data_IF_625570294737
#
_entry.id   IF_625570294737
#
_cell.length_a   1.000
_cell.length_b   1.000
_cell.length_c   1.000
_cell.angle_alpha   90.00
_cell.angle_beta   90.00
_cell.angle_gamma   90.00
#
_symmetry.space_group_name_H-M   'P 1'
#
loop_
_entity.id
_entity.type
_entity.pdbx_description
1 polymer ?
#
# COMPACT_ATOMS: atom_id res chain seq x y z
N UNK A 1 8.15 54.80 -29.76
CA UNK A 1 8.13 55.07 -28.60
C UNK A 1 6.77 54.26 -28.43
N UNK A 2 5.59 54.24 -28.54
CA UNK A 2 4.50 53.60 -28.20
C UNK A 2 4.89 51.97 -28.74
N UNK A 3 5.26 51.88 -29.01
CA UNK A 3 5.70 49.89 -29.62
C UNK A 3 6.64 49.51 -28.45
N UNK A 4 7.95 50.48 -28.03
CA UNK A 4 8.59 49.83 -27.19
C UNK A 4 8.00 49.63 -26.08
N UNK A 5 7.16 51.07 -25.63
CA UNK A 5 6.23 50.80 -24.66
C UNK A 5 5.46 49.86 -24.35
N UNK A 6 4.41 49.73 -25.33
CA UNK A 6 3.61 47.75 -25.46
C UNK A 6 4.49 46.20 -25.23
N UNK A 7 5.79 46.31 -26.03
CA UNK A 7 6.49 44.91 -25.59
C UNK A 7 6.68 45.15 -24.69
N UNK A 8 7.50 45.91 -23.47
CA UNK A 8 7.85 46.08 -22.21
C UNK A 8 6.63 45.86 -21.48
N UNK A 9 5.53 46.17 -21.33
CA UNK A 9 4.23 45.96 -20.80
C UNK A 9 3.70 44.46 -20.90
N UNK A 10 3.57 44.16 -22.19
CA UNK A 10 3.59 42.47 -22.58
C UNK A 10 4.63 41.55 -21.91
N UNK A 11 5.98 42.18 -21.70
CA UNK A 11 6.87 40.97 -21.57
C UNK A 11 6.36 40.88 -20.00
N UNK A 12 6.30 42.50 -19.21
CA UNK A 12 6.18 42.18 -17.18
C UNK A 12 4.64 41.61 -17.21
N UNK A 13 3.68 41.67 -17.83
CA UNK A 13 2.69 40.87 -17.67
C UNK A 13 2.99 39.32 -17.94
N UNK A 14 3.69 38.66 -19.23
CA UNK A 14 4.07 36.94 -18.80
C UNK A 14 4.91 36.92 -17.96
N UNK A 15 6.16 38.03 -17.57
CA UNK A 15 6.33 37.32 -15.92
C UNK A 15 5.56 37.77 -14.71
N UNK A 16 4.45 38.09 -15.05
CA UNK A 16 3.50 37.68 -13.97
C UNK A 16 2.63 36.43 -13.59
N UNK A 17 2.68 36.13 -15.01
CA UNK A 17 1.91 35.14 -15.14
C UNK A 17 2.62 33.68 -14.89
N UNK A 18 3.90 33.89 -14.93
CA UNK A 18 5.37 32.94 -14.26
C UNK A 18 5.52 32.78 -12.88
N UNK A 19 4.93 34.19 -12.11
CA UNK A 19 4.71 33.36 -10.56
C UNK A 19 3.83 32.85 -10.07
N UNK A 20 3.73 31.42 -10.31
CA UNK A 20 2.85 30.87 -9.56
C UNK A 20 3.62 30.88 -8.09
N UNK A 21 2.73 30.79 -7.22
CA UNK A 21 3.41 30.71 -5.61
C UNK A 21 3.60 29.15 -5.65
N UNK A 22 5.25 28.63 -5.53
CA UNK A 22 4.93 27.87 -5.02
C UNK A 22 4.62 27.81 -3.71
N UNK A 23 3.90 26.93 -3.51
CA UNK A 23 3.04 26.80 -1.84
C UNK A 23 3.97 25.54 -2.22
N UNK A 24 5.17 25.39 -1.25
CA UNK A 24 5.78 24.41 -0.44
C UNK A 24 5.09 23.51 -0.42
N UNK A 25 4.08 22.18 -0.64
CA UNK A 25 3.61 21.18 -0.24
C UNK A 25 4.52 20.31 0.70
N UNK A 26 3.94 19.78 1.97
CA UNK A 26 4.56 19.04 2.52
C UNK A 26 5.39 17.88 2.00
N UNK A 27 6.64 17.76 1.72
CA UNK A 27 7.24 16.25 1.21
C UNK A 27 6.11 15.17 2.08
N UNK A 28 5.72 14.32 1.16
CA UNK A 28 5.70 13.22 1.46
C UNK A 28 6.52 12.14 2.05
N UNK A 29 8.09 12.27 2.31
CA UNK A 29 8.83 11.39 2.60
C UNK A 29 9.30 12.47 3.83
N UNK A 30 9.21 12.55 5.12
CA UNK A 30 9.43 12.94 6.08
C UNK A 30 10.39 12.36 6.97
N UNK A 31 11.75 12.31 6.65
CA UNK A 31 12.61 11.90 7.26
C UNK A 31 13.26 12.83 8.24
N UNK A 32 12.23 12.86 9.65
CA UNK A 32 13.00 14.01 10.89
C UNK A 32 14.00 12.69 11.42
N UNK A 33 14.57 11.61 11.54
CA UNK A 33 15.62 10.98 12.22
C UNK A 33 16.60 11.03 11.36
N UNK A 34 16.83 11.37 10.08
CA UNK A 34 17.73 11.19 9.28
C UNK A 34 18.26 9.96 9.08
N UNK A 35 17.13 9.14 8.81
CA UNK A 35 17.11 7.05 8.57
C UNK A 35 18.07 7.02 7.21
N UNK A 36 17.65 7.73 6.19
CA UNK A 36 17.98 7.17 5.25
C UNK A 36 18.95 8.13 5.10
N UNK A 37 19.51 8.52 4.05
CA UNK A 37 20.87 9.29 2.93
C UNK A 37 19.83 10.12 1.89
N UNK A 38 20.18 11.55 1.22
CA UNK A 38 19.69 12.21 1.34
C UNK A 38 19.33 11.71 -0.85
N UNK A 39 19.87 10.83 -0.74
CA UNK A 39 19.28 10.12 -2.40
C UNK A 39 18.33 9.00 -2.63
N UNK A 40 18.70 8.74 -0.68
CA UNK A 40 17.10 7.05 -0.67
C UNK A 40 16.03 8.02 -0.47
N UNK A 41 16.73 9.19 0.47
CA UNK A 41 14.87 10.04 0.85
C UNK A 41 14.82 10.68 -0.56
N UNK A 42 15.20 11.56 -1.57
CA UNK A 42 14.57 11.67 -2.72
C UNK A 42 14.14 10.46 -3.63
N UNK A 43 14.75 9.47 -3.60
CA UNK A 43 14.22 8.37 -4.40
C UNK A 43 12.76 8.15 -3.92
N UNK A 44 12.76 7.62 -2.34
CA UNK A 44 11.36 7.86 -1.79
C UNK A 44 10.55 8.62 -2.11
N UNK A 45 10.76 9.60 -1.84
CA UNK A 45 9.81 10.88 -2.20
C UNK A 45 9.18 10.68 -3.10
N UNK A 46 10.37 10.38 -4.86
CA UNK A 46 9.61 10.71 -6.02
C UNK A 46 8.89 9.47 -6.17
N UNK A 47 9.01 8.26 -5.50
CA UNK A 47 8.16 6.83 -5.51
C UNK A 47 7.00 7.41 -4.82
N UNK A 48 6.67 8.02 -3.81
CA UNK A 48 5.53 8.51 -3.29
C UNK A 48 4.39 9.15 -4.20
N UNK A 49 5.12 10.03 -4.74
CA UNK A 49 4.68 10.98 -5.53
C UNK A 49 4.13 10.46 -6.36
N UNK A 50 4.57 9.41 -7.37
CA UNK A 50 4.40 8.95 -8.44
C UNK A 50 2.76 7.89 -7.62
N UNK A 51 2.97 6.85 -6.74
CA UNK A 51 2.14 6.44 -5.87
C UNK A 51 0.67 7.54 -5.93
N UNK A 52 1.16 8.47 -5.45
CA UNK A 52 -0.24 9.75 -5.00
C UNK A 52 -0.74 10.03 -6.31
N UNK A 53 -0.01 9.90 -7.62
CA UNK A 53 -0.12 10.71 -8.43
C UNK A 53 -2.08 9.94 -8.96
N UNK A 54 -2.56 10.85 -9.52
CA UNK A 54 -4.15 11.02 -10.05
C UNK A 54 -4.75 10.08 -9.10
N UNK A 55 -4.36 9.90 -8.15
CA UNK A 55 -5.73 8.81 -7.03
C UNK A 55 -6.50 9.81 -5.70
N UNK A 56 -5.66 11.19 -5.98
CA UNK A 56 -6.60 11.52 -5.00
C UNK A 56 -6.41 11.62 -3.56
N UNK A 57 -5.33 10.71 -3.25
CA UNK A 57 -4.94 10.11 -1.76
C UNK A 57 -3.52 10.16 -1.93
N UNK A 58 -2.87 10.73 -0.86
CA UNK A 58 -1.12 11.31 -0.88
C UNK A 58 -0.89 9.97 0.34
N UNK A 59 0.30 9.65 -0.20
CA UNK A 59 1.36 8.70 0.75
C UNK A 59 2.09 9.10 1.48
N UNK A 60 1.89 8.93 2.19
CA UNK A 60 3.11 9.96 3.82
C UNK A 60 4.12 8.78 4.73
N UNK A 61 5.42 8.75 4.45
CA UNK A 61 6.23 8.30 5.30
C UNK A 61 6.67 9.58 6.09
N UNK A 62 6.74 9.01 7.53
CA UNK A 62 7.10 9.67 8.24
C UNK A 62 8.11 8.94 9.57
N UNK A 63 9.81 9.34 9.45
CA UNK A 63 9.95 8.66 10.54
C UNK A 63 10.70 10.10 11.43
N UNK A 64 10.97 8.82 12.93
CA UNK A 64 11.17 10.49 14.38
C UNK A 64 11.69 9.30 15.24
N UNK A 65 12.67 10.30 16.10
CA UNK A 65 13.66 9.31 16.88
C UNK A 65 12.33 9.18 18.19
N UNK A 66 11.75 9.77 18.43
CA UNK A 66 10.93 9.89 19.84
C UNK A 66 9.42 10.64 19.72
N UNK A 67 8.47 9.61 20.42
CA UNK A 67 7.22 10.15 20.35
C UNK A 67 6.95 10.72 21.93
N UNK A 68 7.50 10.85 22.49
CA UNK A 68 7.65 11.47 24.00
C UNK A 68 6.66 10.69 25.22
N UNK A 69 7.01 9.53 24.82
CA UNK A 69 6.01 8.84 25.88
C UNK A 69 4.62 8.34 25.08
N UNK A 70 4.39 9.36 24.34
CA UNK A 70 2.56 9.25 23.98
C UNK A 70 2.30 8.08 23.38
N UNK A 71 1.23 7.99 22.82
CA UNK A 71 0.65 6.60 22.10
C UNK A 71 1.04 6.94 20.61
N UNK A 72 1.78 5.86 20.01
CA UNK A 72 2.47 6.16 18.63
C UNK A 72 1.19 7.02 17.79
N UNK A 73 -0.49 6.07 17.75
CA UNK A 73 -1.58 6.65 17.03
C UNK A 73 -2.21 7.79 17.17
N UNK A 74 -2.13 8.29 18.02
CA UNK A 74 -2.06 10.05 18.48
C UNK A 74 -1.27 10.89 18.17
N UNK A 75 -0.36 9.98 18.69
CA UNK A 75 1.09 11.24 17.57
C UNK A 75 0.88 11.37 16.25
N UNK A 76 0.56 10.23 15.65
CA UNK A 76 0.23 10.26 14.00
C UNK A 76 -0.69 10.99 13.79
N UNK A 77 -1.51 11.16 14.43
CA UNK A 77 -2.86 11.82 14.20
C UNK A 77 -2.43 13.74 14.72
N UNK A 78 -1.91 13.98 15.46
CA UNK A 78 -1.40 15.51 16.22
C UNK A 78 0.06 15.46 14.80
N UNK A 79 0.21 14.90 14.72
CA UNK A 79 1.09 15.49 13.15
C UNK A 79 0.46 15.44 12.02
N UNK A 80 -0.57 14.69 11.67
CA UNK A 80 -0.82 14.41 10.10
C UNK A 80 -1.95 15.88 10.44
N UNK A 81 -2.51 16.58 11.59
CA UNK A 81 -3.87 17.35 11.84
C UNK A 81 -2.83 18.44 12.05
N UNK A 82 -1.68 18.60 12.45
CA UNK A 82 -0.61 20.10 12.81
C UNK A 82 0.35 20.63 11.45
N UNK A 83 0.29 19.37 10.53
CA UNK A 83 0.99 19.88 9.31
C UNK A 83 0.16 19.92 8.00
N UNK A 84 -1.37 19.83 8.62
CA UNK A 84 -2.53 19.88 7.73
C UNK A 84 -2.63 18.97 6.13
N UNK A 85 -1.70 17.39 6.79
CA UNK A 85 -1.05 16.73 5.62
C UNK A 85 -2.65 16.35 4.75
N UNK A 86 -2.86 15.62 3.58
CA UNK A 86 -3.61 15.07 2.60
C UNK A 86 -3.66 15.82 1.60
N UNK A 87 -4.55 15.32 1.25
CA UNK A 87 -5.12 15.74 -0.53
C UNK A 87 -6.13 16.47 -0.61
N UNK A 88 -6.52 17.37 -1.57
CA UNK A 88 -7.39 18.09 -1.56
C UNK A 88 -8.34 18.42 -0.12
N UNK A 89 -9.71 19.42 0.22
CA UNK A 89 -10.21 19.92 1.10
C UNK A 89 -10.88 18.52 2.38
N UNK A 90 -10.35 17.14 1.68
CA UNK A 90 -10.75 16.10 2.10
C UNK A 90 -9.59 15.53 3.10
N UNK A 91 -8.63 15.89 2.89
CA UNK A 91 -7.33 16.01 3.26
C UNK A 91 -7.33 14.01 3.60
N UNK A 92 -7.17 13.54 2.33
CA UNK A 92 -7.38 12.42 2.18
C UNK A 92 -5.58 11.73 1.69
N UNK A 93 -5.03 10.84 3.02
CA UNK A 93 -4.14 10.35 2.77
C UNK A 93 -3.92 9.10 3.46
N UNK A 94 -2.93 8.37 3.62
CA UNK A 94 -2.10 7.19 4.28
C UNK A 94 -1.27 7.37 5.04
N UNK A 95 -0.59 7.59 6.20
CA UNK A 95 0.83 7.78 6.76
C UNK A 95 1.03 6.69 7.84
N UNK A 96 2.60 6.38 7.46
CA UNK A 96 3.04 5.20 8.05
C UNK A 96 4.19 6.05 8.57
N UNK A 97 3.87 5.64 10.32
CA UNK A 97 5.18 6.30 11.07
C UNK A 97 6.06 4.98 11.52
N UNK A 98 7.14 5.41 11.55
CA UNK A 98 8.11 4.86 12.27
C UNK A 98 8.84 5.53 13.63
N UNK A 99 8.64 5.10 14.78
CA UNK A 99 9.57 5.89 15.86
C UNK A 99 10.77 4.57 16.41
N UNK A 100 11.75 5.42 16.13
CA UNK A 100 13.05 4.51 16.31
C UNK A 100 13.46 4.30 17.51
N UNK A 101 13.12 4.90 18.38
CA UNK A 101 14.31 4.99 19.52
C UNK A 101 12.99 4.40 20.56
N UNK A 102 11.59 4.59 20.51
CA UNK A 102 10.48 3.73 21.28
C UNK A 102 10.25 2.18 20.30
N UNK A 103 10.61 2.11 19.13
CA UNK A 103 10.69 0.65 17.96
C UNK A 103 9.08 0.45 17.73
N UNK A 104 8.38 1.83 17.73
CA UNK A 104 6.98 1.76 17.42
C UNK A 104 6.56 2.03 16.03
N UNK A 105 5.61 1.60 15.72
CA UNK A 105 5.11 1.50 14.58
C UNK A 105 3.35 2.30 14.76
N UNK A 106 2.98 3.01 13.37
CA UNK A 106 1.20 3.31 13.26
C UNK A 106 0.99 2.90 11.46
N UNK A 107 0.30 2.95 10.94
CA UNK A 107 -0.72 3.29 9.86
C UNK A 107 -1.69 3.77 10.26
N UNK A 108 -2.12 5.41 10.05
CA UNK A 108 -3.32 5.51 10.08
C UNK A 108 -3.33 6.38 8.80
N UNK A 109 -4.90 6.29 8.48
CA UNK A 109 -5.85 6.72 7.24
C UNK A 109 -6.81 7.81 7.53
N UNK A 110 -6.92 8.63 6.38
CA UNK A 110 -7.83 10.12 6.41
C UNK A 110 -8.10 10.31 5.07
N UNK A 111 -9.53 10.87 5.53
CA UNK A 111 -10.37 11.23 4.03
C UNK A 111 -10.56 10.06 2.95
N UNK A 112 -10.14 10.07 1.99
CA UNK A 112 -10.42 8.58 0.59
C UNK A 112 -9.63 7.71 1.52
N UNK A 113 -8.48 8.15 1.82
CA UNK A 113 -7.90 6.75 2.29
C UNK A 113 -8.45 6.04 3.04
N UNK A 114 -9.33 6.58 3.99
CA UNK A 114 -9.74 5.37 4.64
C UNK A 114 -10.76 4.39 3.83
N UNK A 115 -11.22 4.78 3.11
CA UNK A 115 -12.27 4.17 2.11
C UNK A 115 -11.23 3.29 0.63
N UNK A 116 -10.09 3.57 0.57
CA UNK A 116 -9.29 2.74 -0.19
C UNK A 116 -8.61 2.12 0.25
N UNK A 117 -8.16 1.77 1.28
CA UNK A 117 -6.97 1.12 2.57
C UNK A 117 -8.24 0.91 3.88
N UNK A 118 -8.73 -0.86 3.29
CA UNK A 118 -9.38 -1.41 3.97
C UNK A 118 -8.00 -1.71 5.53
N UNK A 119 -8.72 -1.99 7.09
CA UNK A 119 -8.39 -2.74 7.69
C UNK A 119 -7.20 -4.06 7.27
N UNK A 120 -8.05 -4.59 6.20
CA UNK A 120 -7.57 -5.94 5.93
C UNK A 120 -5.83 -5.71 5.04
N UNK A 121 -6.18 -4.53 3.74
CA UNK A 121 -5.18 -4.31 3.44
C UNK A 121 -3.55 -3.49 4.53
N UNK A 122 -4.18 -2.96 5.32
CA UNK A 122 -3.04 -2.24 6.24
C UNK A 122 -2.40 -3.36 6.67
N UNK A 123 -3.61 -4.39 7.41
CA UNK A 123 -2.77 -5.90 7.99
C UNK A 123 -1.61 -6.08 6.73
N UNK A 124 -2.21 -6.85 5.49
CA UNK A 124 -1.22 -7.19 5.00
C UNK A 124 0.06 -6.22 4.54
N UNK A 125 -0.16 -4.90 4.47
CA UNK A 125 1.04 -3.86 4.27
C UNK A 125 2.08 -4.44 5.51
N UNK A 126 1.08 -4.16 6.76
CA UNK A 126 2.24 -4.34 8.04
C UNK A 126 3.09 -5.66 8.10
N UNK A 127 1.93 -6.45 7.64
CA UNK A 127 2.59 -8.27 7.77
C UNK A 127 4.17 -8.18 6.70
N UNK A 128 4.04 -7.50 5.74
CA UNK A 128 4.86 -7.41 4.72
C UNK A 128 6.12 -6.71 5.43
N UNK A 129 5.63 -5.49 5.93
CA UNK A 129 7.21 -4.01 5.89
C UNK A 129 7.79 -4.62 7.89
N UNK A 130 6.92 -4.97 8.49
CA UNK A 130 6.99 -5.32 10.47
C UNK A 130 8.20 -6.16 10.08
N UNK A 131 8.41 -7.23 9.36
CA UNK A 131 9.78 -8.17 9.72
C UNK A 131 10.78 -7.11 9.47
N UNK A 132 10.33 -6.38 8.24
CA UNK A 132 11.69 -5.84 7.65
C UNK A 132 12.64 -4.75 8.52
N UNK A 133 11.66 -3.73 8.75
CA UNK A 133 11.60 -3.17 9.73
C UNK A 133 12.37 -4.24 11.76
N UNK A 134 12.36 -5.10 11.51
CA UNK A 134 12.69 -6.01 12.92
C UNK A 134 13.96 -6.19 12.55
N UNK A 135 14.42 -5.94 10.88
CA UNK A 135 16.02 -6.83 10.48
C UNK A 135 17.24 -5.32 10.67
N UNK A 136 16.18 -4.24 10.36
CA UNK A 136 16.98 -3.22 10.57
C UNK A 136 16.94 -2.54 8.97
N UNK A 137 16.20 -3.73 7.65
CA UNK A 137 16.32 -2.99 6.47
C UNK A 137 15.08 -1.97 6.15
N UNK A 138 14.92 -0.35 6.90
CA UNK A 138 14.13 0.68 7.11
C UNK A 138 14.10 1.05 5.63
N UNK A 139 15.01 1.13 4.54
CA UNK A 139 14.56 1.55 2.99
C UNK A 139 14.02 0.62 2.45
N UNK A 140 14.04 -1.29 2.59
CA UNK A 140 13.47 -1.65 1.62
C UNK A 140 11.87 -1.59 2.34
N UNK A 141 11.77 -1.51 3.82
CA UNK A 141 10.61 -1.64 4.48
C UNK A 141 9.42 -0.71 3.58
N UNK A 142 10.07 0.70 3.36
CA UNK A 142 9.72 1.86 3.15
C UNK A 142 9.33 1.73 2.08
N UNK A 143 10.07 1.60 0.89
CA UNK A 143 9.75 0.96 -0.54
C UNK A 143 8.40 0.46 -1.01
N UNK A 144 8.71 -0.53 -0.10
CA UNK A 144 7.72 -1.57 -0.31
C UNK A 144 6.37 -1.62 -0.19
N UNK A 145 6.29 -0.50 1.55
CA UNK A 145 5.19 -0.06 2.04
C UNK A 145 4.55 0.99 0.62
N UNK A 146 5.63 1.78 0.03
CA UNK A 146 4.96 2.78 -1.09
C UNK A 146 4.81 2.01 -2.24
N UNK A 147 5.11 0.74 -2.77
CA UNK A 147 4.77 0.11 -3.26
C UNK A 147 3.55 -0.68 -3.77
N UNK A 148 3.00 -1.10 -2.15
CA UNK A 148 1.92 -1.84 -1.84
C UNK A 148 0.82 -0.42 -1.44
N UNK A 149 1.06 0.84 -1.49
CA UNK A 149 -0.04 1.64 -1.41
C UNK A 149 -0.25 1.95 -2.74
N UNK A 150 0.85 1.86 -3.88
CA UNK A 150 0.48 2.32 -5.17
C UNK A 150 -0.51 1.03 -6.06
N UNK A 151 -0.17 -0.21 -5.70
CA UNK A 151 -1.11 -1.45 -5.94
C UNK A 151 -2.35 -0.93 -5.58
N UNK A 152 -2.73 -0.60 -4.45
CA UNK A 152 -3.83 -0.41 -3.30
C UNK A 152 -4.64 0.15 -4.45
N UNK A 153 -4.01 1.61 -4.35
CA UNK A 153 -4.59 2.94 -4.70
C UNK A 153 -5.16 2.40 -6.29
N UNK A 154 -4.25 1.90 -7.13
CA UNK A 154 -4.52 1.23 -9.04
C UNK A 154 -6.04 0.60 -8.90
N UNK A 155 -5.35 -0.51 -7.78
CA UNK A 155 -6.40 -1.06 -7.90
C UNK A 155 -8.25 -1.26 -7.75
N UNK A 156 -8.05 0.09 -6.18
CA UNK A 156 -9.31 1.03 -6.29
C UNK A 156 -9.84 1.81 -7.45
N UNK A 157 -8.78 2.72 -8.24
CA UNK A 157 -9.30 3.59 -9.38
C UNK A 157 -9.37 2.15 -10.24
N UNK A 158 -9.01 1.30 -10.61
CA UNK A 158 -9.53 0.07 -11.50
C UNK A 158 -11.01 -0.60 -11.21
N UNK A 159 -11.14 -0.85 -9.74
CA UNK A 159 -12.24 -2.17 -9.53
C UNK A 159 -12.90 -0.70 -9.02
N UNK A 160 -13.23 0.54 -8.72
CA UNK A 160 -14.13 1.44 -7.95
C UNK A 160 -14.40 0.53 -6.53
N UNK A 161 -13.64 -0.16 -6.29
CA UNK A 161 -14.12 -0.98 -4.44
C UNK A 161 -12.99 -1.43 -3.78
N UNK A 162 -12.61 -1.20 -2.93
CA UNK A 162 -11.42 -1.28 -1.80
C UNK A 162 -11.24 -2.96 -1.83
N UNK A 163 -9.23 -3.08 -1.85
CA UNK A 163 -9.31 -4.79 -1.81
C UNK A 163 -9.30 -4.91 -0.53
N UNK A 164 -10.23 -5.94 -0.14
CA UNK A 164 -10.54 -6.81 0.83
C UNK A 164 -9.99 -8.43 0.98
N UNK A 165 -10.61 -9.15 1.69
CA UNK A 165 -10.26 -10.33 1.66
C UNK A 165 -11.11 -11.09 0.84
N UNK A 166 -12.43 -10.64 0.00
CA UNK A 166 -13.23 -11.11 -0.24
C UNK A 166 -12.86 -11.08 -1.89
N UNK A 167 -12.03 -9.80 -2.53
CA UNK A 167 -12.24 -9.71 -3.46
C UNK A 167 -10.32 -9.71 -4.06
N UNK A 168 -9.35 -9.88 -2.83
CA UNK A 168 -8.25 -10.07 -3.21
C UNK A 168 -7.72 -11.16 -4.17
N UNK A 169 -6.87 -10.69 -5.31
CA UNK A 169 -6.07 -11.55 -6.76
C UNK A 169 -5.31 -12.42 -6.46
N UNK A 170 -4.61 -12.34 -5.07
CA UNK A 170 -3.53 -13.42 -4.60
C UNK A 170 -4.17 -14.38 -3.58
N UNK A 171 -5.81 -14.76 -3.55
CA UNK A 171 -6.50 -15.46 -2.98
C UNK A 171 -7.25 -15.82 -4.14
N UNK A 172 -7.29 -15.53 -5.15
CA UNK A 172 -8.19 -16.33 -6.27
C UNK A 172 -7.51 -17.36 -6.58
N UNK A 173 -6.22 -18.15 -6.57
CA UNK A 173 -6.40 -19.53 -6.82
C UNK A 173 -6.70 -20.29 -5.69
N UNK A 174 -6.90 -19.93 -4.87
CA UNK A 174 -7.29 -20.71 -3.52
C UNK A 174 -9.31 -21.73 -3.61
N UNK A 175 -9.61 -20.42 -4.67
CA UNK A 175 -11.25 -20.86 -5.36
C UNK A 175 -10.89 -22.03 -5.98
N UNK A 176 -9.93 -22.00 -6.74
CA UNK A 176 -9.51 -22.82 -7.69
C UNK A 176 -9.45 -24.34 -7.26
N UNK A 177 -8.67 -24.29 -6.19
CA UNK A 177 -8.14 -25.85 -5.17
C UNK A 177 -9.60 -26.12 -4.38
N UNK A 178 -10.55 -25.32 -4.08
CA UNK A 178 -11.77 -26.02 -3.67
C UNK A 178 -12.55 -26.41 -4.49
N UNK A 179 -12.82 -25.75 -5.64
CA UNK A 179 -13.80 -26.11 -6.64
C UNK A 179 -13.46 -27.47 -7.58
N UNK A 180 -11.96 -27.24 -7.86
CA UNK A 180 -11.42 -28.24 -8.99
C UNK A 180 -10.46 -29.37 -7.99
N UNK A 181 -9.78 -29.35 -7.24
CA UNK A 181 -8.79 -30.22 -6.42
C UNK A 181 -9.63 -30.92 -5.49
N UNK A 182 -10.15 -30.43 -4.37
CA UNK A 182 -10.61 -31.45 -3.56
C UNK A 182 -11.87 -32.39 -3.91
N UNK A 183 -12.68 -32.35 -5.11
CA UNK A 183 -13.67 -32.93 -5.29
C UNK A 183 -12.94 -34.01 -6.36
N UNK A 184 -11.96 -33.64 -7.10
CA UNK A 184 -10.92 -34.68 -7.41
C UNK A 184 -10.35 -36.22 -7.06
N UNK A 185 -9.83 -35.44 -5.86
CA UNK A 185 -8.90 -35.88 -4.83
C UNK A 185 -10.08 -37.18 -4.40
N UNK A 186 -11.84 -36.62 -3.95
CA UNK A 186 -12.02 -37.40 -3.73
C UNK A 186 -12.97 -38.20 -4.51
N UNK A 187 -13.04 -38.01 -5.90
CA UNK A 187 -13.27 -38.76 -6.65
C UNK A 187 -12.18 -40.14 -6.99
N UNK A 188 -10.93 -39.28 -6.70
CA UNK A 188 -9.94 -40.39 -6.93
C UNK A 188 -9.98 -41.79 -5.79
N UNK A 189 -10.22 -41.32 -4.63
CA UNK A 189 -10.47 -42.12 -3.53
C UNK A 189 -11.75 -42.83 -3.54
N UNK A 190 -12.60 -42.27 -3.99
CA UNK A 190 -13.89 -43.17 -4.25
C UNK A 190 -13.57 -44.18 -5.35
N UNK A 191 -12.68 -43.94 -6.20
CA UNK A 191 -12.59 -44.90 -7.31
C UNK A 191 -11.66 -46.03 -6.69
N UNK A 192 -10.77 -45.51 -5.88
CA UNK A 192 -9.74 -46.29 -5.12
C UNK A 192 -10.46 -47.81 -4.74
N UNK A 193 -11.18 -47.04 -3.59
CA UNK A 193 -12.33 -48.17 -2.89
C UNK A 193 -13.15 -49.00 -3.63
N UNK A 194 -13.83 -48.72 -4.23
CA UNK A 194 -14.32 -49.28 -5.81
C UNK A 194 -13.42 -50.46 -6.50
N UNK A 195 -12.31 -50.01 -6.74
CA UNK A 195 -11.42 -50.31 -7.75
C UNK A 195 -10.81 -51.84 -6.47
N UNK A 196 -10.50 -51.30 -5.44
CA UNK A 196 -10.35 -52.47 -4.49
C UNK A 196 -11.06 -53.54 -4.03
N UNK A 197 -12.50 -52.97 -3.74
CA UNK A 197 -13.43 -54.23 -3.59
C UNK A 197 -13.81 -54.75 -4.97
N UNK A 198 -13.51 -54.56 -6.33
CA UNK A 198 -13.79 -55.06 -7.57
C UNK A 198 -12.35 -56.29 -7.75
N UNK A 199 -11.74 -56.00 -7.12
CA UNK A 199 -10.23 -56.89 -7.04
C UNK A 199 -10.24 -58.33 -6.15
N UNK A 200 -11.00 -57.62 -4.52
CA UNK A 200 -11.84 -58.53 -3.46
C UNK A 200 -12.29 -59.06 -3.79
N UNK A 201 -13.73 -58.97 -5.07
CA UNK A 201 -14.56 -59.81 -4.96
C UNK A 201 -14.45 -60.58 -6.60
N UNK A 202 -13.02 -60.41 -7.02
CA UNK A 202 -12.87 -61.35 -8.13
C UNK A 202 -12.67 -62.68 -7.87
N UNK A 203 -14.04 -63.94 -8.09
CA UNK A 203 -13.98 -65.37 -7.94
C UNK A 203 -12.07 -65.74 -8.51
N UNK A 204 -11.57 -66.63 -7.05
CA UNK A 204 -10.24 -67.38 -7.38
C UNK A 204 -10.38 -68.19 -8.08
N UNK A 205 -9.60 -68.34 -9.33
CA UNK A 205 -9.37 -69.76 -10.37
C UNK A 205 -9.60 -71.05 -9.64
N UNK A 206 -9.55 -70.81 -8.93
CA UNK A 206 -9.44 -72.65 -8.07
C UNK A 206 -10.68 -73.43 -7.85
N UNK A 207 -11.89 -72.36 -7.76
CA UNK A 207 -13.24 -73.26 -7.41
C UNK A 207 -13.73 -73.51 -8.56
N UNK A 208 -13.47 -74.47 -9.68
CA UNK A 208 -13.72 -74.84 -10.94
C UNK A 208 -13.24 -76.09 -11.54
N UNK A 209 -13.89 -76.88 -10.36
CA UNK A 209 -13.59 -78.28 -10.17
C UNK A 209 -14.52 -79.20 -10.08
#
# INVERSE_FOLDING_TARGET
MKKKLFSLLTALVLCLFCAVPAFAEMPLVMDTYELFKPEATAELEQKAQDASAGHGVNVYLLTVSDIGGQNVREFAKDWYRSYDLGYGEGKSGILFLIALDSRDYVTITYGGGVTAFTDYRIAQIEDKIVPMLSDGTYYKASETYIEMCADTLDFYAEKGAPLDSGNDPAKGWIKWVFVFVIPLAVACIVCGIFYACLLYTSPSPRDTR
#
